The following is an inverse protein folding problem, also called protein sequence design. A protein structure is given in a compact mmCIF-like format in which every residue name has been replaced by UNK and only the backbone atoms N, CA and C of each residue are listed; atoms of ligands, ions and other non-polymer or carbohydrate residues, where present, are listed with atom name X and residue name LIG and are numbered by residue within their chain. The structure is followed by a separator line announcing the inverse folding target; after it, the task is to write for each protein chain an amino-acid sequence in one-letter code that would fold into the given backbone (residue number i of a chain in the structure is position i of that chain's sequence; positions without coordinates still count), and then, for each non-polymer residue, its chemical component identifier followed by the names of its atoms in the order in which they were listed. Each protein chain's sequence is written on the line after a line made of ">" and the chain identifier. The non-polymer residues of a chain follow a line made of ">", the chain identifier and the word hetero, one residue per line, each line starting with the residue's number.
data_IF_962267210450
#
_entry.id   IF_962267210450
#
_cell.length_a   1.000
_cell.length_b   1.000
_cell.length_c   1.000
_cell.angle_alpha   90.00
_cell.angle_beta   90.00
_cell.angle_gamma   90.00
#
_symmetry.space_group_name_H-M   'P 1'
#
loop_
_entity.id
_entity.type
_entity.pdbx_description
1 polymer ?
#
# COMPACT_ATOMS: atom_id res chain seq x y z
N UNK A 1 -11.38 -8.87 12.13
CA UNK A 1 -10.50 -9.36 11.06
C UNK A 1 -10.37 -8.33 9.81
N UNK A 2 -9.35 -8.59 8.56
CA UNK A 2 -9.23 -7.12 7.91
C UNK A 2 -10.10 -7.37 6.19
N UNK A 3 -10.29 -6.30 6.76
CA UNK A 3 -11.05 -6.04 4.62
C UNK A 3 -9.83 -5.21 3.88
N UNK A 4 -8.90 -5.93 3.42
CA UNK A 4 -8.28 -5.08 2.40
C UNK A 4 -9.11 -4.08 1.05
N UNK A 5 -8.28 -2.92 1.34
CA UNK A 5 -8.82 -2.16 -0.09
C UNK A 5 -7.21 -2.41 -0.98
N UNK A 6 -7.15 -3.22 -1.45
CA UNK A 6 -5.97 -3.32 -2.30
C UNK A 6 -5.61 -2.68 -3.47
N UNK A 7 -4.44 -2.07 -4.13
CA UNK A 7 -4.54 -1.71 -5.50
C UNK A 7 -2.93 -1.80 -5.92
N UNK A 8 -2.66 -1.79 -7.23
CA UNK A 8 -0.96 -0.72 -7.59
C UNK A 8 -1.50 0.75 -6.97
N UNK A 9 -0.26 1.10 -7.08
CA UNK A 9 -0.45 2.87 -6.93
C UNK A 9 -1.04 3.19 -8.03
N UNK A 10 -1.94 4.42 -7.99
CA UNK A 10 -2.45 5.26 -8.61
C UNK A 10 -4.08 4.73 -9.78
N UNK A 11 -4.48 3.49 -9.28
CA UNK A 11 -5.16 2.93 -9.53
C UNK A 11 -6.93 3.76 -8.90
N UNK A 12 -6.57 4.72 -8.48
CA UNK A 12 -7.85 4.87 -7.15
C UNK A 12 -7.71 4.38 -6.31
N UNK A 13 -7.40 3.92 -5.18
CA UNK A 13 -7.61 3.73 -4.04
C UNK A 13 -8.48 4.82 -3.11
N UNK A 14 -7.93 5.71 -2.93
CA UNK A 14 -7.79 7.18 -2.56
C UNK A 14 -9.74 7.57 -2.99
N UNK A 15 -9.82 7.64 -4.11
CA UNK A 15 -11.27 7.33 -4.40
C UNK A 15 -12.34 6.61 -3.75
N UNK A 16 -11.71 5.08 -4.03
CA UNK A 16 -12.56 4.07 -3.45
C UNK A 16 -12.61 4.28 -1.59
N UNK A 17 -11.35 4.37 -1.08
CA UNK A 17 -11.08 4.89 0.37
C UNK A 17 -12.71 5.82 0.98
N UNK A 18 -12.66 7.38 -0.16
CA UNK A 18 -13.39 8.34 0.28
C UNK A 18 -14.79 7.98 0.40
N UNK A 19 -15.11 7.20 -1.22
CA UNK A 19 -16.32 6.64 -0.80
C UNK A 19 -17.23 5.64 -0.02
N UNK A 20 -16.10 5.08 0.10
CA UNK A 20 -15.93 3.67 1.71
C UNK A 20 -16.63 4.59 2.87
N UNK A 21 -15.81 5.66 2.89
CA UNK A 21 -15.35 6.64 4.68
C UNK A 21 -16.56 7.32 5.21
N UNK A 22 -16.75 7.55 3.64
CA UNK A 22 -18.73 8.42 4.00
C UNK A 22 -19.73 7.41 3.98
N UNK A 23 -19.26 6.44 3.51
CA UNK A 23 -20.62 5.39 3.16
C UNK A 23 -21.10 4.78 4.75
N UNK A 24 -20.14 4.37 5.02
CA UNK A 24 -19.79 3.83 6.18
C UNK A 24 -19.26 4.80 7.75
N UNK A 25 -18.97 5.97 7.92
CA UNK A 25 -18.69 6.73 9.00
C UNK A 25 -19.21 8.06 9.05
N UNK A 26 -19.84 8.12 8.12
CA UNK A 26 -20.62 9.82 7.68
C UNK A 26 -22.15 9.51 7.97
N UNK A 27 -22.41 10.15 8.66
CA UNK A 27 -23.53 10.19 9.12
C UNK A 27 -24.73 10.89 8.33
N UNK A 28 -24.39 11.96 7.55
CA UNK A 28 -24.70 12.82 6.28
C UNK A 28 -24.36 12.28 4.97
N UNK A 29 -23.55 11.26 5.10
CA UNK A 29 -22.69 10.46 3.75
C UNK A 29 -21.92 11.36 3.00
N UNK A 30 -21.61 12.78 3.77
CA UNK A 30 -20.58 13.99 3.07
C UNK A 30 -19.19 13.55 3.01
N UNK A 31 -18.24 13.57 2.26
CA UNK A 31 -16.68 13.11 2.51
C UNK A 31 -16.42 14.23 3.11
N UNK A 32 -15.55 13.90 4.30
CA UNK A 32 -14.43 14.93 4.86
C UNK A 32 -13.10 14.06 4.50
N UNK A 33 -11.94 14.81 4.51
CA UNK A 33 -10.67 13.93 5.22
C UNK A 33 -10.44 13.67 6.24
N UNK A 34 -10.48 13.84 6.89
CA UNK A 34 -10.63 12.98 8.15
C UNK A 34 -11.32 11.74 8.50
N UNK A 35 -12.67 11.50 7.62
CA UNK A 35 -13.12 10.22 7.72
C UNK A 35 -11.96 9.29 6.81
N UNK A 36 -11.00 9.76 6.01
CA UNK A 36 -10.26 8.36 5.69
C UNK A 36 -8.99 8.19 6.83
N UNK A 37 -8.85 8.94 8.50
CA UNK A 37 -8.67 7.83 9.15
C UNK A 37 -9.28 6.57 9.67
N UNK A 38 -10.06 6.19 9.41
CA UNK A 38 -10.98 5.12 9.46
C UNK A 38 -10.54 4.31 8.77
N UNK A 39 -9.92 4.32 7.04
CA UNK A 39 -9.43 3.64 6.44
C UNK A 39 -8.04 3.60 6.54
N UNK A 40 -7.08 3.37 7.51
CA UNK A 40 -5.88 4.01 7.57
C UNK A 40 -4.87 2.78 6.45
N UNK A 41 -3.66 3.48 6.12
CA UNK A 41 -2.82 2.47 5.58
C UNK A 41 -1.91 1.72 6.14
N UNK A 42 -2.43 0.15 6.00
CA UNK A 42 -1.68 -0.79 6.59
C UNK A 42 0.03 -0.52 6.59
N UNK A 43 0.62 -0.11 7.68
CA UNK A 43 1.69 0.30 7.86
C UNK A 43 2.75 -0.90 9.58
N UNK A 44 3.70 -1.34 8.93
CA UNK A 44 4.50 -2.12 10.10
C UNK A 44 5.29 -1.16 10.62
N UNK A 45 5.44 -0.77 11.42
CA UNK A 45 6.74 0.31 12.52
C UNK A 45 7.99 -0.80 12.41
N UNK A 46 8.79 -0.84 12.17
CA UNK A 46 9.94 -1.20 12.39
C UNK A 46 11.02 -0.22 12.76
N UNK A 47 11.90 -0.59 13.89
CA UNK A 47 12.31 0.39 14.30
C UNK A 47 14.31 0.13 13.47
N UNK A 48 14.16 1.28 12.68
CA UNK A 48 15.25 1.74 12.02
C UNK A 48 16.36 1.66 12.25
N UNK A 49 16.24 1.53 13.75
CA UNK A 49 17.88 1.59 14.57
C UNK A 49 18.40 0.27 14.12
N UNK A 50 17.82 -0.96 14.12
CA UNK A 50 18.34 -2.58 14.04
C UNK A 50 18.36 -2.80 12.98
N UNK A 51 18.12 -1.77 12.15
CA UNK A 51 18.35 -2.43 10.53
C UNK A 51 19.71 -2.21 10.23
N UNK A 52 20.75 -3.25 10.23
CA UNK A 52 21.96 -3.16 9.43
C UNK A 52 22.22 -3.24 7.90
N UNK A 53 21.52 -3.09 6.88
CA UNK A 53 21.31 -2.92 5.89
C UNK A 53 20.17 -2.75 5.05
N UNK A 54 20.57 -1.56 3.83
CA UNK A 54 19.24 -1.61 2.93
C UNK A 54 18.52 -3.01 2.81
N UNK A 55 19.41 -4.08 2.18
CA UNK A 55 19.13 -5.05 1.64
C UNK A 55 17.74 -5.88 1.96
N UNK A 56 18.01 -5.60 3.48
CA UNK A 56 17.73 -6.79 4.60
C UNK A 56 16.10 -6.34 5.10
N UNK A 57 15.66 -4.86 4.60
CA UNK A 57 14.33 -4.21 4.98
C UNK A 57 13.14 -4.54 4.54
N UNK A 58 13.36 -5.08 3.59
CA UNK A 58 11.90 -6.20 3.41
C UNK A 58 11.87 -7.33 3.60
N UNK A 59 12.79 -8.22 3.76
CA UNK A 59 13.18 -9.43 4.76
C UNK A 59 12.44 -9.28 6.18
N UNK A 60 12.63 -7.89 6.87
CA UNK A 60 12.76 -7.70 7.73
C UNK A 60 10.71 -7.19 8.03
N UNK A 61 10.87 -6.20 7.08
CA UNK A 61 9.30 -6.02 7.28
C UNK A 61 8.03 -7.41 6.47
N UNK A 62 8.72 -8.18 5.77
CA UNK A 62 7.58 -9.13 5.71
C UNK A 62 7.61 -10.42 6.45
N UNK A 63 8.74 -10.51 7.50
CA UNK A 63 8.38 -11.30 8.55
C UNK A 63 7.21 -10.41 9.46
N UNK A 64 7.11 -9.13 9.86
CA UNK A 64 6.07 -8.82 10.48
C UNK A 64 5.18 -8.75 10.08
N UNK A 65 4.63 -9.08 8.72
CA UNK A 65 3.38 -9.29 7.63
C UNK A 65 2.74 -9.37 9.01
N UNK A 66 2.23 -11.12 9.33
CA UNK A 66 1.51 -11.63 9.74
C UNK A 66 1.31 -11.81 11.30
N UNK A 67 2.45 -11.27 11.81
CA UNK A 67 2.20 -11.06 13.62
C UNK A 67 1.69 -9.76 13.39
N UNK A 68 1.96 -8.96 13.08
CA UNK A 68 0.90 -7.28 12.68
C UNK A 68 -0.39 -7.34 12.88
N UNK A 69 -0.94 -8.26 11.65
CA UNK A 69 -2.37 -8.60 11.51
C UNK A 69 -3.00 -9.32 12.23
N UNK A 70 -2.10 -10.66 13.15
CA UNK A 70 -2.55 -11.45 14.06
C UNK A 70 -2.80 -10.08 15.26
N UNK A 71 -2.34 -9.36 15.61
CA UNK A 71 -2.17 -8.61 16.23
C UNK A 71 -3.46 -7.13 16.58
N UNK A 72 -3.31 -7.28 14.99
CA UNK A 72 -4.75 -6.01 14.87
C UNK A 72 -5.88 -6.96 15.16
N UNK A 73 -6.10 -8.08 15.15
CA UNK A 73 -7.47 -8.62 14.56
C UNK A 73 -7.66 -9.66 16.18
N UNK A 74 -6.77 -8.76 17.24
CA UNK A 74 -7.02 -9.21 18.65
C UNK A 74 -8.14 -9.36 19.27
N UNK A 75 -8.74 -8.12 18.92
CA UNK A 75 -10.07 -8.07 19.95
C UNK A 75 -11.11 -8.25 18.73
N UNK A 76 -11.43 -9.22 17.75
CA UNK A 76 -12.00 -9.80 16.92
C UNK A 76 -12.71 -8.37 15.83
N UNK A 77 -12.31 -7.47 15.79
CA UNK A 77 -13.07 -6.55 15.40
C UNK A 77 -13.06 -5.97 14.01
N UNK A 78 -13.70 -5.62 12.85
CA UNK A 78 -13.59 -5.86 11.66
C UNK A 78 -13.19 -3.90 11.47
N UNK A 79 -12.34 -4.14 10.38
CA UNK A 79 -11.24 -3.28 10.07
C UNK A 79 -10.73 -2.92 8.57
N UNK A 80 -10.50 -1.59 8.07
CA UNK A 80 -10.60 -1.81 6.72
C UNK A 80 -8.86 -1.27 6.97
N UNK A 81 -8.56 -1.92 5.79
CA UNK A 81 -6.65 -0.97 5.16
C UNK A 81 -6.58 -0.93 3.74
N UNK A 82 -5.45 0.06 3.47
CA UNK A 82 -5.46 -0.08 2.20
C UNK A 82 -3.89 -0.36 2.32
N UNK A 83 -3.87 -1.37 1.25
CA UNK A 83 -2.26 -1.45 0.61
C UNK A 83 -2.34 -1.71 -0.84
N UNK A 84 -0.96 -1.81 -1.05
CA UNK A 84 -0.57 -1.47 -2.71
C UNK A 84 0.71 -3.05 -2.19
N UNK A 85 0.58 -3.97 -1.40
CA UNK A 85 1.23 -4.97 -1.45
C UNK A 85 0.64 -6.00 -2.47
N UNK A 86 1.76 -6.91 -3.04
CA UNK A 86 0.93 -7.62 -3.71
C UNK A 86 0.68 -9.07 -3.07
N UNK A 87 -0.18 -9.54 -3.57
CA UNK A 87 -0.62 -11.31 -2.68
C UNK A 87 0.40 -11.99 -2.98
N UNK A 88 1.60 -11.84 -2.07
CA UNK A 88 3.16 -12.79 -2.15
C UNK A 88 3.55 -12.85 -1.29
N UNK A 89 4.55 -13.80 -1.02
CA UNK A 89 5.41 -13.99 -0.83
C UNK A 89 7.00 -13.45 -0.20
N UNK A 90 7.48 -13.06 0.17
CA UNK A 90 9.01 -12.56 0.40
C UNK A 90 9.63 -13.36 1.74
N UNK A 91 10.77 -13.86 0.86
CA UNK A 91 11.37 -15.12 1.69
C UNK A 91 10.78 -15.91 2.46
N UNK A 92 9.47 -16.70 2.20
CA UNK A 92 8.98 -17.26 2.76
C UNK A 92 7.37 -16.89 3.60
N UNK A 93 7.96 -15.46 3.69
CA UNK A 93 7.07 -14.81 4.78
C UNK A 93 5.86 -14.49 3.58
N UNK A 94 4.39 -14.61 3.84
CA UNK A 94 3.21 -14.67 3.67
C UNK A 94 2.74 -13.27 3.67
N UNK A 95 2.30 -12.21 2.71
CA UNK A 95 1.64 -10.81 2.99
C UNK A 95 0.49 -10.74 3.92
N UNK A 96 -0.40 -12.07 3.59
CA UNK A 96 -1.32 -12.92 4.32
C UNK A 96 -2.14 -13.63 4.42
N UNK A 97 -2.79 -14.29 5.24
CA UNK A 97 -3.70 -15.24 5.31
C UNK A 97 -4.98 -14.97 5.61
N UNK A 98 -5.08 -16.21 5.19
CA UNK A 98 -7.10 -16.82 5.74
C UNK A 98 -8.01 -16.26 7.18
N UNK A 99 -6.85 -16.39 7.84
CA UNK A 99 -7.01 -16.16 9.50
C UNK A 99 -6.86 -14.79 9.67
N UNK A 100 -6.02 -13.96 8.73
CA UNK A 100 -5.93 -12.64 9.51
C UNK A 100 -6.71 -11.80 8.45
N UNK A 101 -7.14 -12.40 7.01
CA UNK A 101 -7.99 -11.48 6.30
C UNK A 101 -9.69 -12.06 6.03
N UNK A 102 -10.66 -10.81 6.38
CA UNK A 102 -12.11 -11.11 6.23
C UNK A 102 -12.25 -11.74 4.38
N UNK A 103 -12.11 -9.99 3.98
CA UNK A 103 -11.92 -10.16 2.28
C UNK A 103 -11.33 -8.81 1.85
N UNK A 104 -11.27 -8.69 0.33
CA UNK A 104 -10.34 -8.12 -0.26
C UNK A 104 -11.48 -7.09 -1.15
N UNK A 105 -11.13 -5.88 -1.46
CA UNK A 105 -11.87 -5.15 -2.34
C UNK A 105 -10.67 -4.52 -3.21
N UNK A 106 -10.14 -5.52 -4.30
CA UNK A 106 -8.87 -5.18 -5.27
C UNK A 106 -9.76 -4.30 -6.51
N UNK A 107 -8.73 -3.21 -6.48
CA UNK A 107 -9.00 -1.93 -7.21
C UNK A 107 -8.20 -1.93 -8.66
N UNK A 108 -8.74 -2.47 -10.00
CA UNK A 108 -8.11 -2.48 -11.09
C UNK A 108 -8.22 -1.46 -11.78
N UNK A 109 -7.51 -0.56 -12.55
CA UNK A 109 -7.21 0.38 -13.52
C UNK A 109 -6.67 0.17 -14.90
N UNK A 110 -6.83 0.71 -15.98
CA UNK A 110 -6.33 0.60 -17.15
C UNK A 110 -4.71 1.00 -16.94
N UNK A 111 -4.10 -0.06 -17.62
CA UNK A 111 -2.70 0.00 -17.31
C UNK A 111 -2.20 1.51 -18.42
N UNK A 112 -3.05 1.26 -19.80
CA UNK A 112 -2.54 3.10 -20.26
C UNK A 112 -2.88 4.11 -19.91
N UNK A 113 -3.70 4.30 -18.94
CA UNK A 113 -3.82 5.45 -17.70
C UNK A 113 -2.69 5.36 -16.61
N UNK A 114 -2.46 4.15 -16.13
CA UNK A 114 -1.35 4.13 -15.45
C UNK A 114 -0.35 5.02 -15.36
N UNK A 115 0.52 5.02 -17.04
CA UNK A 115 1.28 5.60 -17.60
C UNK A 115 1.35 7.16 -16.92
N UNK A 116 0.65 7.48 -17.46
CA UNK A 116 0.05 9.20 -17.79
C UNK A 116 0.14 9.40 -16.16
N UNK A 117 -0.52 9.11 -15.17
CA UNK A 117 -0.68 8.81 -14.14
C UNK A 117 0.64 8.47 -12.91
N UNK A 118 1.41 7.78 -13.17
CA UNK A 118 2.85 7.36 -12.75
C UNK A 118 4.07 8.61 -13.13
N UNK A 119 3.67 8.83 -14.76
CA UNK A 119 4.39 10.03 -15.16
C UNK A 119 4.01 11.31 -14.17
N UNK A 120 3.06 11.80 -14.45
CA UNK A 120 2.85 12.92 -13.57
C UNK A 120 3.11 13.02 -12.50
N UNK A 121 3.00 11.52 -11.54
CA UNK A 121 2.85 11.84 -9.89
C UNK A 121 4.50 11.88 -9.65
N UNK A 122 5.91 10.89 -10.48
CA UNK A 122 6.68 10.70 -9.97
C UNK A 122 8.01 11.77 -10.75
N UNK A 123 7.10 12.70 -11.62
CA UNK A 123 7.61 13.49 -12.73
C UNK A 123 8.55 13.29 -13.59
N UNK A 124 8.15 11.83 -14.15
CA UNK A 124 9.11 11.23 -15.56
C UNK A 124 8.51 11.51 -16.42
N UNK A 125 8.84 11.21 -18.12
CA UNK A 125 8.76 11.18 -18.82
C UNK A 125 7.69 9.83 -19.70
N UNK A 126 6.91 9.67 -20.30
CA UNK A 126 6.21 8.56 -20.66
C UNK A 126 7.30 7.27 -20.46
N UNK A 127 8.33 7.34 -21.55
CA UNK A 127 8.93 6.00 -21.72
C UNK A 127 9.39 5.54 -19.94
N UNK A 128 10.10 6.42 -19.30
CA UNK A 128 10.54 5.52 -18.01
C UNK A 128 8.91 5.87 -17.11
N UNK A 129 8.01 6.16 -17.68
CA UNK A 129 6.71 5.76 -16.46
C UNK A 129 6.56 4.15 -17.19
N UNK A 130 6.58 4.20 -18.53
CA UNK A 130 6.37 2.92 -18.72
C UNK A 130 7.23 1.67 -18.30
N UNK A 131 8.69 2.13 -18.43
CA UNK A 131 9.46 1.13 -18.23
C UNK A 131 9.31 0.85 -16.42
N UNK A 132 9.35 2.02 -15.72
CA UNK A 132 8.56 1.90 -14.21
C UNK A 132 7.37 1.18 -13.95
N UNK A 133 6.29 0.95 -14.74
CA UNK A 133 5.24 0.17 -14.99
C UNK A 133 5.66 -1.37 -15.51
N UNK A 134 6.86 -1.62 -15.99
CA UNK A 134 7.00 -3.14 -16.54
C UNK A 134 7.77 -3.63 -15.79
N UNK A 135 8.55 -2.97 -15.29
CA UNK A 135 10.00 -3.28 -14.72
C UNK A 135 9.43 -4.53 -13.50
N UNK A 136 9.42 -5.78 -14.17
CA UNK A 136 9.46 -7.09 -13.25
C UNK A 136 10.61 -6.92 -11.76
N UNK A 137 11.40 -6.25 -11.82
CA UNK A 137 12.15 -6.39 -10.61
C UNK A 137 12.28 -4.99 -9.61
N UNK A 138 11.44 -3.89 -10.10
CA UNK A 138 11.26 -2.80 -9.06
C UNK A 138 10.65 -2.96 -8.10
N UNK A 139 10.42 -2.41 -7.21
CA UNK A 139 9.89 -2.59 -5.63
C UNK A 139 9.79 -1.03 -5.82
N UNK A 140 8.28 -0.85 -5.83
CA UNK A 140 8.03 0.63 -4.73
C UNK A 140 8.26 0.77 -3.64
N UNK A 141 8.82 1.49 -3.40
CA UNK A 141 9.13 1.66 -1.40
C UNK A 141 7.99 2.76 -1.58
N UNK A 142 7.34 2.86 -0.04
CA UNK A 142 6.21 4.39 0.28
C UNK A 142 7.83 5.18 0.34
N UNK A 143 8.03 6.51 -0.04
CA UNK A 143 8.61 7.64 -0.23
C UNK A 143 8.27 8.31 1.10
N UNK A 144 8.94 7.85 1.97
CA UNK A 144 9.35 8.84 3.35
C UNK A 144 9.50 10.18 2.25
N UNK A 145 8.99 11.31 3.00
CA UNK A 145 8.96 12.62 2.70
C UNK A 145 10.25 13.48 2.65
N UNK A 146 11.21 12.79 3.95
CA UNK A 146 12.97 12.75 3.60
C UNK A 146 14.21 12.50 2.16
N UNK A 147 12.98 11.68 1.40
CA UNK A 147 13.68 11.04 -0.15
C UNK A 147 13.71 12.27 -0.91
N UNK A 148 13.99 13.67 -0.96
CA UNK A 148 14.52 14.51 -1.93
C UNK A 148 14.88 14.29 -3.02
N UNK A 149 16.11 13.45 -2.88
CA UNK A 149 17.27 13.14 -3.48
C UNK A 149 16.55 12.30 -5.25
N UNK A 150 16.42 12.80 -6.07
CA UNK A 150 15.69 12.78 -7.39
C UNK A 150 16.84 11.96 -8.33
N UNK A 151 18.30 11.58 -7.60
CA UNK A 151 19.50 11.35 -8.45
C UNK A 151 19.33 9.82 -8.07
N UNK A 152 18.70 9.33 -7.66
CA UNK A 152 18.74 7.22 -6.87
C UNK A 152 17.44 6.51 -8.26
N UNK A 153 16.68 7.11 -8.86
CA UNK A 153 16.18 6.96 -9.51
C UNK A 153 16.28 6.27 -11.24
N UNK A 154 18.28 6.86 -11.42
CA UNK A 154 18.78 6.13 -12.42
C UNK A 154 18.76 4.43 -12.67
N UNK A 155 18.94 3.44 -13.77
CA UNK A 155 18.76 1.68 -14.07
C UNK A 155 19.99 1.62 -13.63
#
# INVERSE_FOLDING_TARGET
>A
MIIWIASYPKSGNTWIRSLLSSYLFSESGKFSFELLKNIERFSIKIDKANIKVKSNYQTEISKNWIPSQIKINRDKKIRFFKTHNAMCAINGNKFTDKQNTLATIYIIRDPRNLVTSLAHHYQLNINDAFNFLTNKRKIIFPINSNYKNKKELKP
#
